data_IF_433872346029
#
_entry.id   IF_433872346029
#
_cell.length_a   1.000
_cell.length_b   1.000
_cell.length_c   1.000
_cell.angle_alpha   90.00
_cell.angle_beta   90.00
_cell.angle_gamma   90.00
#
_symmetry.space_group_name_H-M   'P 1'
#
loop_
_entity.id
_entity.type
_entity.pdbx_description
1 polymer ?
#
# COMPACT_ATOMS: atom_id res chain seq x y z
N UNK A 1 -9.96 3.03 -0.77
CA UNK A 1 -8.89 2.63 -1.65
C UNK A 1 -7.90 4.33 -1.54
N UNK A 2 -7.00 4.00 -1.59
CA UNK A 2 -5.86 4.96 -1.40
C UNK A 2 -5.46 5.66 -2.16
N UNK A 3 -5.25 7.30 -2.48
CA UNK A 3 -5.19 7.72 -3.45
C UNK A 3 -3.94 8.80 -3.60
N UNK A 4 -3.45 9.47 -4.50
CA UNK A 4 -1.97 10.24 -4.60
C UNK A 4 -2.32 11.01 -3.60
N UNK A 5 -3.73 11.84 -3.40
CA UNK A 5 -3.69 13.05 -2.63
C UNK A 5 -4.16 12.71 -1.11
N UNK A 6 -3.97 11.50 -0.72
CA UNK A 6 -4.16 10.62 0.44
C UNK A 6 -2.92 10.98 1.35
N UNK A 7 -1.87 11.07 0.81
CA UNK A 7 -0.27 11.08 0.68
C UNK A 7 -0.18 12.60 1.46
N UNK A 8 0.08 12.74 2.78
CA UNK A 8 1.03 13.82 3.37
C UNK A 8 2.41 13.59 4.09
N UNK A 9 3.05 14.69 4.09
CA UNK A 9 4.74 14.34 4.50
C UNK A 9 5.01 13.33 5.58
N UNK A 10 3.95 13.12 6.64
CA UNK A 10 4.24 12.47 7.60
C UNK A 10 2.94 11.76 8.00
N UNK A 11 1.81 11.62 7.09
CA UNK A 11 1.02 11.28 7.43
C UNK A 11 -0.31 10.49 6.24
N UNK A 12 -0.96 9.36 6.47
CA UNK A 12 -1.21 8.70 5.54
C UNK A 12 -3.01 9.09 6.04
N UNK A 13 -4.04 9.64 5.31
CA UNK A 13 -5.63 9.75 5.18
C UNK A 13 -6.30 8.34 4.69
N UNK A 14 -6.48 7.72 5.87
CA UNK A 14 -6.94 6.45 5.42
C UNK A 14 -8.96 6.49 5.60
N UNK A 15 -9.73 6.52 4.52
CA UNK A 15 -11.23 7.21 4.21
C UNK A 15 -11.67 5.50 4.57
N UNK A 16 -12.30 5.62 5.43
CA UNK A 16 -13.46 4.01 5.18
C UNK A 16 -15.09 4.22 4.63
N UNK A 17 -15.08 3.68 3.98
CA UNK A 17 -16.39 3.78 2.40
C UNK A 17 -17.47 3.33 3.43
N UNK A 18 -17.82 2.50 4.49
CA UNK A 18 -18.71 2.03 4.94
C UNK A 18 -19.59 3.24 6.17
N UNK A 19 -18.03 3.94 6.52
CA UNK A 19 -18.51 4.93 8.35
C UNK A 19 -18.18 6.42 8.26
N UNK A 20 -17.93 6.74 7.29
CA UNK A 20 -17.27 8.66 6.67
C UNK A 20 -16.42 8.57 7.63
N UNK A 21 -15.90 7.79 9.01
CA UNK A 21 -14.57 8.15 9.58
C UNK A 21 -13.66 7.97 8.48
N UNK A 22 -12.35 9.16 8.62
CA UNK A 22 -11.46 9.03 8.21
C UNK A 22 -10.37 9.19 9.41
N UNK A 23 -9.60 8.15 9.10
CA UNK A 23 -7.98 7.91 9.96
C UNK A 23 -6.96 8.65 9.41
N UNK A 24 -5.86 9.63 9.82
CA UNK A 24 -4.84 10.10 9.97
C UNK A 24 -4.01 8.92 10.36
N UNK A 25 -3.04 8.59 9.71
CA UNK A 25 -1.88 7.26 10.29
C UNK A 25 -0.37 8.15 9.86
N UNK A 26 0.25 7.99 10.85
CA UNK A 26 1.36 8.50 11.01
C UNK A 26 2.57 7.25 10.12
N UNK A 27 3.28 8.50 9.35
CA UNK A 27 4.00 7.11 8.49
C UNK A 27 5.28 7.36 9.59
N UNK A 28 5.63 6.05 9.42
CA UNK A 28 7.02 5.45 10.35
C UNK A 28 8.31 6.31 9.76
N UNK A 29 9.54 6.91 9.89
CA UNK A 29 9.82 7.13 9.30
C UNK A 29 11.27 6.25 8.59
N UNK A 30 11.08 5.18 9.00
CA UNK A 30 11.72 3.87 8.01
C UNK A 30 11.18 3.64 6.68
N UNK A 31 9.51 4.13 6.78
CA UNK A 31 8.98 4.09 5.33
C UNK A 31 9.07 4.90 4.81
N UNK A 32 9.03 6.29 4.54
CA UNK A 32 8.96 7.28 3.98
C UNK A 32 9.95 7.09 2.67
N UNK A 33 11.37 6.72 3.26
CA UNK A 33 12.18 7.05 1.44
C UNK A 33 11.52 5.63 0.43
N UNK A 34 11.34 5.04 1.23
CA UNK A 34 10.24 3.90 0.04
C UNK A 34 9.41 4.36 -0.81
N UNK A 35 8.48 5.06 0.05
CA UNK A 35 7.21 5.93 -0.41
C UNK A 35 7.81 6.69 -1.46
N UNK A 36 8.63 7.62 -1.23
CA UNK A 36 9.23 8.35 -1.94
C UNK A 36 9.59 8.27 -3.26
N UNK A 37 10.45 7.35 -3.09
CA UNK A 37 10.84 6.55 -4.52
C UNK A 37 10.13 5.89 -4.95
N UNK A 38 9.02 5.30 -4.28
CA UNK A 38 7.76 4.76 -5.31
C UNK A 38 7.10 5.98 -6.31
N UNK A 39 6.17 7.34 -5.18
CA UNK A 39 6.02 8.24 -5.70
C UNK A 39 7.08 8.99 -6.70
N UNK A 40 8.22 8.82 -7.04
CA UNK A 40 9.00 9.39 -8.07
C UNK A 40 9.01 8.58 -9.56
N UNK A 41 8.85 7.31 -9.18
CA UNK A 41 8.72 6.25 -10.39
C UNK A 41 7.44 6.09 -10.83
N UNK A 42 6.42 6.75 -10.04
CA UNK A 42 5.02 6.50 -11.08
C UNK A 42 4.81 7.81 -12.34
N UNK A 43 4.88 7.34 -13.00
CA UNK A 43 4.60 8.42 -14.04
C UNK A 43 3.15 8.93 -13.86
N UNK A 44 2.94 10.00 -13.34
CA UNK A 44 2.31 11.02 -12.67
C UNK A 44 0.80 11.24 -13.47
N UNK A 45 0.64 10.64 -14.33
CA UNK A 45 -0.56 10.99 -15.82
C UNK A 45 -1.92 10.37 -15.80
N UNK A 46 -1.92 8.70 -15.10
CA UNK A 46 -2.99 8.06 -15.87
C UNK A 46 -3.90 7.43 -14.53
N UNK A 47 -3.41 7.95 -13.45
CA UNK A 47 -4.51 6.99 -12.68
C UNK A 47 -4.28 8.17 -11.08
N UNK A 48 -5.21 7.86 -10.19
CA UNK A 48 -5.42 8.71 -8.97
C UNK A 48 -5.28 7.89 -7.87
N UNK A 49 -5.33 6.55 -8.37
CA UNK A 49 -5.02 5.67 -7.34
C UNK A 49 -3.34 5.38 -6.95
N UNK A 50 -2.93 5.30 -5.75
CA UNK A 50 -1.51 4.79 -4.91
C UNK A 50 -0.65 3.63 -5.60
N UNK A 51 -1.92 2.74 -5.35
CA UNK A 51 -0.98 1.38 -6.16
C UNK A 51 -2.02 0.82 -7.09
N UNK A 52 -1.24 0.98 -8.51
CA UNK A 52 -1.91 0.69 -9.35
C UNK A 52 -1.54 -0.76 -10.18
N UNK A 53 -2.33 -1.72 -11.25
CA UNK A 53 -1.84 -2.40 -11.73
C UNK A 53 -1.18 -1.78 -12.89
N UNK A 54 -0.58 -2.60 -14.07
CA UNK A 54 0.22 -1.89 -15.70
C UNK A 54 -0.97 -1.10 -16.66
N UNK A 55 -2.42 -1.51 -15.87
CA UNK A 55 -3.31 -0.82 -16.85
C UNK A 55 -3.61 0.07 -16.15
N UNK A 56 -3.21 0.93 -14.79
CA UNK A 56 -3.43 2.00 -14.40
C UNK A 56 -5.27 1.72 -13.45
N UNK A 57 -4.89 0.77 -13.31
CA UNK A 57 -6.69 -0.06 -12.49
C UNK A 57 -5.94 -0.01 -10.66
N UNK A 58 -6.74 0.39 -10.06
CA UNK A 58 -5.99 0.17 -7.99
C UNK A 58 -5.88 -1.57 -7.94
N UNK A 59 -4.93 -1.79 -7.11
CA UNK A 59 -4.22 -3.08 -6.84
C UNK A 59 -4.79 -3.64 -6.38
N UNK A 60 -5.75 -4.84 -6.14
CA UNK A 60 -6.44 -5.78 -6.03
C UNK A 60 -5.90 -6.05 -3.98
N UNK A 61 -6.15 -6.21 -3.51
CA UNK A 61 -5.69 -6.86 -1.75
C UNK A 61 -5.43 -7.82 -2.37
N UNK A 62 -5.84 -9.50 -2.80
CA UNK A 62 -5.11 -10.31 -2.63
C UNK A 62 -3.72 -10.37 -3.72
N UNK A 63 -3.47 -9.10 -4.62
CA UNK A 63 -2.05 -9.10 -5.14
C UNK A 63 -1.06 -8.94 -4.12
N UNK A 64 -1.38 -8.19 -3.09
CA UNK A 64 -0.95 -7.67 -2.24
C UNK A 64 -0.50 -9.12 -1.23
N UNK A 65 -1.58 -9.38 -0.81
CA UNK A 65 -1.05 -10.98 0.23
C UNK A 65 -0.75 -11.72 -0.35
N UNK A 66 -0.92 -12.20 -1.98
CA UNK A 66 -0.05 -13.07 -2.86
C UNK A 66 1.43 -12.68 -2.86
N UNK A 67 1.71 -11.41 -2.88
CA UNK A 67 2.87 -10.79 -2.70
C UNK A 67 4.10 -10.89 -1.26
N UNK A 68 3.27 -10.53 -0.41
CA UNK A 68 3.39 -11.17 0.92
C UNK A 68 4.39 -12.99 1.09
N UNK A 69 2.79 -13.10 0.93
CA UNK A 69 3.22 -14.82 0.72
C UNK A 69 4.48 -15.21 0.19
N UNK A 70 4.72 -14.49 -0.94
CA UNK A 70 6.17 -14.78 -1.56
C UNK A 70 7.40 -14.53 -1.29
N UNK A 71 7.64 -12.83 -0.43
CA UNK A 71 8.22 -12.92 0.29
C UNK A 71 8.21 -12.97 1.54
N UNK A 72 7.36 -13.76 2.43
CA UNK A 72 7.76 -14.87 3.46
C UNK A 72 8.58 -15.94 3.18
N UNK A 73 8.03 -16.39 2.44
CA UNK A 73 8.82 -17.89 1.63
C UNK A 73 10.50 -17.31 1.65
N UNK A 74 10.68 -16.61 0.75
CA UNK A 74 11.84 -16.01 0.66
C UNK A 74 12.90 -15.64 1.59
N UNK A 75 12.16 -14.96 2.73
CA UNK A 75 13.06 -14.85 4.13
C UNK A 75 13.16 -16.19 4.92
N UNK A 76 12.12 -17.24 4.44
CA UNK A 76 12.17 -18.62 5.32
C UNK A 76 11.22 -18.54 6.43
N UNK A 77 10.16 -17.09 6.82
CA UNK A 77 9.47 -17.00 7.57
C UNK A 77 8.48 -18.30 7.97
N UNK A 78 8.69 -18.93 9.31
CA UNK A 78 7.74 -20.41 9.31
C UNK A 78 6.33 -19.98 9.61
N UNK A 79 5.66 -21.05 8.66
CA UNK A 79 4.58 -21.51 7.94
C UNK A 79 3.22 -21.14 9.11
N UNK A 80 3.66 -21.58 10.83
CA UNK A 80 2.94 -20.91 11.35
C UNK A 80 2.26 -19.14 11.68
N UNK A 81 3.31 -18.23 10.66
CA UNK A 81 3.01 -17.16 11.20
C UNK A 81 1.92 -17.24 8.88
N UNK A 82 1.89 -17.72 8.79
CA UNK A 82 1.23 -17.53 7.16
C UNK A 82 -0.48 -17.41 7.75
N UNK A 83 -0.71 -17.54 8.61
CA UNK A 83 -2.34 -16.86 8.67
C UNK A 83 -2.85 -15.97 8.79
N UNK A 84 -1.19 -14.85 9.28
CA UNK A 84 -1.86 -13.05 8.72
C UNK A 84 -1.65 -12.60 7.77
N UNK A 85 -1.26 -13.88 6.54
CA UNK A 85 -1.42 -13.07 5.37
C UNK A 85 -2.94 -14.05 4.47
N UNK A 86 -3.70 -14.91 4.85
CA UNK A 86 -4.82 -14.76 4.17
C UNK A 86 -5.73 -14.20 4.05
#
# INVERSE_FOLDING_TARGET
MLKNSDIYPNQINIIKSESSLNKLVPITPLLRPYLTIYLNGLKSEESAFLFVNSQGEPLKSWLVFRVLNITARQINLPEVYFFILR
#
